data_IF_189810818612
#
_entry.id   IF_189810818612
#
_cell.length_a   1.000
_cell.length_b   1.000
_cell.length_c   1.000
_cell.angle_alpha   90.00
_cell.angle_beta   90.00
_cell.angle_gamma   90.00
#
_symmetry.space_group_name_H-M   'P 1'
#
loop_
_entity.id
_entity.type
_entity.pdbx_description
1 polymer ?
#
# COMPACT_ATOMS: atom_id res chain seq x y z
N UNK A 1 -11.28 -2.41 15.05
CA UNK A 1 -10.36 -2.03 13.89
C UNK A 1 -10.90 -1.29 12.89
N UNK A 2 -12.40 -1.47 12.68
CA UNK A 2 -12.97 -0.16 11.29
C UNK A 2 -13.24 1.02 11.94
N UNK A 3 -13.54 1.20 13.47
CA UNK A 3 -13.63 2.49 13.68
C UNK A 3 -12.00 3.49 13.61
N UNK A 4 -10.87 2.67 13.88
CA UNK A 4 -9.37 2.98 13.98
C UNK A 4 -9.09 3.88 12.04
N UNK A 5 -9.92 2.82 10.97
CA UNK A 5 -9.42 2.82 10.05
C UNK A 5 -9.91 4.06 9.42
N UNK A 6 -11.43 3.90 9.67
CA UNK A 6 -12.28 5.34 9.58
C UNK A 6 -12.09 6.62 10.15
N UNK A 7 -11.50 6.68 11.81
CA UNK A 7 -10.98 8.06 12.03
C UNK A 7 -9.73 8.26 11.63
N UNK A 8 -8.70 7.40 10.24
CA UNK A 8 -7.56 7.89 9.98
C UNK A 8 -8.09 8.57 8.65
N UNK A 9 -9.15 7.86 7.76
CA UNK A 9 -9.54 8.26 6.45
C UNK A 9 -10.02 9.92 7.08
N UNK A 10 -11.14 9.64 7.69
CA UNK A 10 -11.58 11.21 8.06
C UNK A 10 -10.95 12.39 8.66
N UNK A 11 -9.48 11.75 9.48
CA UNK A 11 -8.78 12.47 10.26
C UNK A 11 -7.67 13.13 9.16
N UNK A 12 -7.64 12.64 8.37
CA UNK A 12 -6.32 12.06 6.90
C UNK A 12 -7.56 13.50 6.12
N UNK A 13 -8.24 13.01 5.79
CA UNK A 13 -9.12 14.52 4.79
C UNK A 13 -9.34 15.71 5.35
N UNK A 14 -9.59 15.72 7.30
CA UNK A 14 -9.67 16.79 7.99
C UNK A 14 -8.44 17.64 8.09
N UNK A 15 -7.28 16.72 7.97
CA UNK A 15 -5.73 17.56 7.89
C UNK A 15 -5.79 18.01 6.64
N UNK A 16 -6.26 17.33 5.57
CA UNK A 16 -5.32 17.93 3.93
C UNK A 16 -5.99 19.58 3.92
N UNK A 17 -7.16 19.62 4.39
CA UNK A 17 -7.71 21.53 3.83
C UNK A 17 -6.99 22.45 5.00
N UNK A 18 -6.44 22.03 5.66
CA UNK A 18 -5.52 23.26 6.66
C UNK A 18 -3.66 23.31 6.17
N UNK A 19 -3.35 22.18 5.00
CA UNK A 19 -2.50 21.68 5.17
C UNK A 19 -1.49 22.36 3.47
N UNK A 20 -0.12 22.64 3.36
CA UNK A 20 0.27 22.91 1.73
C UNK A 20 1.05 21.70 1.73
N UNK A 21 0.84 21.40 0.69
CA UNK A 21 2.05 19.77 -0.16
C UNK A 21 3.55 20.38 -0.17
N UNK A 22 4.29 19.77 0.88
CA UNK A 22 5.63 19.89 0.74
C UNK A 22 6.29 19.65 0.11
N UNK A 23 7.47 19.92 -0.38
CA UNK A 23 8.53 19.03 -0.96
C UNK A 23 8.84 17.95 -0.42
N UNK A 24 8.84 16.61 -0.58
CA UNK A 24 9.37 15.69 0.13
C UNK A 24 10.03 14.39 -0.42
N UNK A 25 10.42 13.60 -0.66
CA UNK A 25 11.38 12.61 -0.83
C UNK A 25 10.60 11.49 -0.27
N UNK A 26 10.02 10.84 -1.61
CA UNK A 26 9.15 9.75 -0.85
C UNK A 26 9.94 8.84 -0.85
N UNK A 27 11.27 8.44 -1.34
CA UNK A 27 11.99 7.02 -0.55
C UNK A 27 12.03 7.12 1.02
N UNK A 28 12.75 8.60 1.50
CA UNK A 28 12.58 8.59 3.35
C UNK A 28 11.40 8.62 3.58
N UNK A 29 10.21 8.67 3.12
CA UNK A 29 8.75 8.60 3.34
C UNK A 29 8.67 7.25 3.39
N UNK A 30 9.10 6.28 2.55
CA UNK A 30 8.46 4.65 2.65
C UNK A 30 9.92 4.13 3.83
N UNK A 31 10.85 4.68 3.83
CA UNK A 31 12.24 4.22 4.78
C UNK A 31 11.44 3.98 5.98
N UNK A 32 11.03 5.74 6.62
CA UNK A 32 9.97 5.83 7.70
C UNK A 32 9.51 4.84 8.25
N UNK A 33 8.33 4.50 7.03
CA UNK A 33 7.09 3.31 7.23
C UNK A 33 7.57 2.26 7.37
N UNK A 34 8.56 1.92 7.06
CA UNK A 34 9.63 0.37 6.72
C UNK A 34 9.73 0.49 8.47
N UNK A 35 10.80 1.51 8.92
CA UNK A 35 11.15 1.87 9.68
C UNK A 35 9.84 1.72 11.35
N UNK A 36 9.04 2.27 11.24
CA UNK A 36 8.19 2.60 12.31
C UNK A 36 7.11 0.68 12.38
N UNK A 37 7.03 -0.17 11.19
CA UNK A 37 6.85 -0.98 11.00
C UNK A 37 7.67 -2.33 10.91
N UNK A 38 8.94 -2.18 11.77
CA UNK A 38 10.15 -2.94 11.67
C UNK A 38 9.69 -4.21 13.18
N UNK A 39 9.29 -3.73 13.89
CA UNK A 39 8.87 -4.82 14.96
C UNK A 39 7.97 -5.90 14.19
N UNK A 40 6.65 -5.18 13.68
CA UNK A 40 5.84 -6.94 13.24
C UNK A 40 6.57 -7.19 11.92
N UNK A 41 7.09 -6.27 10.87
CA UNK A 41 7.94 -7.44 10.25
C UNK A 41 8.62 -8.20 10.69
N UNK A 42 10.19 -8.07 11.81
CA UNK A 42 10.79 -9.10 12.57
C UNK A 42 9.96 -10.29 13.16
N UNK A 43 8.79 -10.14 13.82
CA UNK A 43 7.81 -11.21 14.27
C UNK A 43 7.78 -11.96 12.82
N UNK A 44 6.89 -11.19 11.86
CA UNK A 44 6.17 -12.17 11.37
C UNK A 44 7.44 -12.73 9.86
N UNK A 45 8.88 -12.31 10.38
CA UNK A 45 9.69 -13.02 9.20
C UNK A 45 9.66 -12.50 7.80
N UNK A 46 9.29 -11.01 7.80
CA UNK A 46 9.10 -10.49 6.46
C UNK A 46 10.10 -9.47 6.26
N UNK A 47 10.93 -9.68 5.02
CA UNK A 47 11.86 -9.06 4.62
C UNK A 47 11.52 -7.72 3.75
N UNK A 48 11.62 -7.15 3.68
CA UNK A 48 11.68 -5.43 3.00
C UNK A 48 12.82 -5.36 2.16
N UNK A 49 12.50 -5.24 1.18
CA UNK A 49 14.13 -4.69 0.20
C UNK A 49 13.48 -3.62 -0.62
N UNK A 50 14.12 -2.75 -0.43
CA UNK A 50 13.66 -1.44 -0.71
C UNK A 50 15.08 -1.02 -1.77
N UNK A 51 14.35 -0.59 -2.76
CA UNK A 51 15.33 -0.34 -4.22
C UNK A 51 14.77 1.04 -4.58
N UNK A 52 16.06 2.15 -4.86
CA UNK A 52 15.98 3.28 -4.89
C UNK A 52 16.60 3.49 -6.44
N UNK A 53 16.21 4.28 -7.40
CA UNK A 53 16.98 4.93 -8.42
C UNK A 53 17.91 5.85 -8.10
N UNK A 54 18.54 6.10 -8.98
CA UNK A 54 19.71 7.53 -8.61
C UNK A 54 19.05 8.71 -8.84
N UNK A 55 18.32 8.82 -9.30
CA UNK A 55 17.63 9.92 -9.28
C UNK A 55 16.86 10.90 -7.78
N UNK A 56 16.48 11.63 -7.90
CA UNK A 56 15.83 12.34 -6.76
C UNK A 56 14.48 12.07 -7.06
N UNK A 57 14.18 11.53 -5.66
CA UNK A 57 12.58 11.04 -5.93
C UNK A 57 11.70 12.09 -5.23
N UNK A 58 11.82 13.86 -5.26
CA UNK A 58 11.46 14.65 -4.69
C UNK A 58 10.39 15.22 -5.10
N UNK A 59 8.84 15.06 -4.65
CA UNK A 59 7.79 15.45 -5.23
C UNK A 59 6.43 16.52 -4.24
N UNK A 60 5.95 17.31 -4.58
CA UNK A 60 4.80 18.02 -3.71
C UNK A 60 3.68 17.53 -3.04
N UNK A 61 3.77 16.70 -2.33
CA UNK A 61 3.11 15.80 -1.70
C UNK A 61 2.52 15.76 -0.22
N UNK A 62 1.40 15.55 0.45
CA UNK A 62 1.25 15.06 1.82
C UNK A 62 1.86 14.14 1.82
N UNK A 63 2.54 13.77 2.82
CA UNK A 63 3.65 13.09 3.34
C UNK A 63 2.73 12.29 3.52
N UNK A 64 1.44 12.50 4.55
CA UNK A 64 0.37 11.35 4.89
C UNK A 64 -0.16 10.52 4.58
N UNK A 65 -0.27 11.19 2.86
CA UNK A 65 -0.83 10.24 1.89
C UNK A 65 -0.11 9.03 1.57
N UNK A 66 1.39 9.20 1.24
CA UNK A 66 2.68 8.43 0.90
C UNK A 66 2.84 7.21 2.09
N UNK A 67 2.51 7.98 3.18
CA UNK A 67 2.50 7.05 4.55
C UNK A 67 1.47 6.11 4.76
N UNK A 68 0.02 7.03 4.31
CA UNK A 68 -1.05 5.77 3.95
C UNK A 68 -1.18 4.94 3.06
N UNK A 69 -0.48 5.17 1.68
CA UNK A 69 -0.34 4.06 0.45
C UNK A 69 0.35 2.84 1.02
N UNK A 70 1.57 3.18 1.54
CA UNK A 70 2.88 2.42 1.97
C UNK A 70 2.14 1.22 3.34
N UNK A 71 2.08 1.97 4.14
CA UNK A 71 1.28 1.74 5.51
C UNK A 71 0.43 0.17 4.96
N UNK A 72 -0.76 1.10 4.08
CA UNK A 72 -1.98 -0.17 4.32
C UNK A 72 -1.35 -0.98 3.22
N UNK A 73 -0.12 -0.84 1.89
CA UNK A 73 0.44 -2.01 0.87
C UNK A 73 0.97 -2.97 1.79
N UNK A 74 1.69 -2.24 2.86
CA UNK A 74 2.86 -3.48 3.72
C UNK A 74 1.88 -4.15 4.38
N UNK A 75 0.81 -3.67 5.22
CA UNK A 75 0.01 -4.40 6.42
C UNK A 75 -1.22 -5.78 5.50
N UNK A 76 -0.95 -5.07 4.28
CA UNK A 76 -2.12 -6.04 3.24
C UNK A 76 -1.24 -7.72 2.82
N UNK A 77 -0.02 -6.93 2.71
CA UNK A 77 1.30 -8.27 2.62
C UNK A 77 1.32 -9.01 4.09
N UNK A 78 1.50 -8.55 5.11
CA UNK A 78 1.76 -8.93 6.42
C UNK A 78 1.28 -9.81 6.68
N UNK A 79 -0.71 -9.59 6.57
CA UNK A 79 -1.74 -10.45 6.83
C UNK A 79 -1.51 -11.56 5.81
N UNK A 80 -1.70 -11.05 4.55
CA UNK A 80 -1.75 -12.02 3.70
C UNK A 80 -1.00 -13.16 3.82
N UNK A 81 0.39 -12.89 4.10
CA UNK A 81 1.60 -13.68 4.54
C UNK A 81 1.21 -14.88 5.54
N UNK A 82 0.09 -13.92 6.88
CA UNK A 82 -0.12 -15.16 7.70
C UNK A 82 -1.43 -16.22 7.54
N UNK A 83 -1.46 -15.89 6.29
CA UNK A 83 -2.72 -17.04 6.33
C UNK A 83 -1.42 -18.20 4.85
N UNK A 84 -0.74 -17.35 4.37
CA UNK A 84 -0.20 -18.52 3.53
C UNK A 84 1.14 -19.68 4.41
N UNK A 85 1.22 -20.26 3.23
CA UNK A 85 2.61 -21.67 3.41
C UNK A 85 3.84 -20.80 3.57
N UNK A 86 4.19 -19.86 2.62
CA UNK A 86 5.19 -18.75 1.97
C UNK A 86 6.19 -18.50 3.23
N UNK A 87 7.04 -19.43 3.01
CA UNK A 87 8.57 -19.47 4.18
C UNK A 87 9.04 -18.54 4.32
N UNK A 88 10.01 -17.70 3.12
CA UNK A 88 10.46 -16.76 2.84
C UNK A 88 9.52 -15.68 2.15
N UNK A 89 9.04 -15.16 3.39
CA UNK A 89 8.35 -13.69 3.07
C UNK A 89 8.87 -12.54 2.75
N UNK A 90 8.89 -12.01 1.20
CA UNK A 90 9.44 -10.85 0.65
C UNK A 90 8.60 -9.70 0.39
N UNK A 91 9.00 -8.18 0.71
CA UNK A 91 8.22 -7.26 -0.17
C UNK A 91 9.38 -6.71 -0.64
N UNK A 92 9.00 -6.67 -1.98
CA UNK A 92 10.12 -5.59 -3.15
C UNK A 92 9.29 -4.18 -3.04
N UNK A 93 10.20 -2.82 -2.65
CA UNK A 93 9.45 -1.63 -3.34
C UNK A 93 10.47 -1.22 -3.90
N UNK A 94 10.34 -0.81 -6.05
CA UNK A 94 11.05 -0.22 -6.18
C UNK A 94 10.50 1.18 -7.02
N UNK A 95 11.74 2.24 -6.44
CA UNK A 95 11.02 3.24 -7.31
C UNK A 95 11.89 4.21 -8.23
N UNK A 96 11.17 4.42 -9.35
CA UNK A 96 11.68 5.17 -10.86
C UNK A 96 11.38 5.96 -10.68
N UNK A 97 12.64 7.58 -11.38
CA UNK A 97 11.79 8.70 -11.46
C UNK A 97 12.39 9.03 -13.13
N UNK A 98 11.84 8.88 -13.63
CA UNK A 98 11.68 9.68 -14.87
C UNK A 98 10.69 11.14 -15.52
N UNK A 99 10.28 10.91 -16.71
CA UNK A 99 9.23 11.81 -16.56
C UNK A 99 7.99 11.86 -15.46
N UNK A 100 7.57 10.29 -14.90
CA UNK A 100 6.81 10.12 -13.82
C UNK A 100 7.28 9.85 -12.64
N UNK A 101 6.72 9.72 -11.49
CA UNK A 101 7.45 8.20 -10.29
C UNK A 101 6.64 7.45 -10.32
N UNK A 102 7.15 6.16 -10.50
CA UNK A 102 6.94 5.14 -10.95
C UNK A 102 7.47 4.52 -9.43
N UNK A 103 5.95 4.00 -8.48
CA UNK A 103 6.34 2.84 -8.17
C UNK A 103 6.36 1.36 -8.37
N UNK A 104 6.55 0.66 -7.80
CA UNK A 104 7.02 -1.17 -7.97
C UNK A 104 6.76 -1.85 -6.55
N UNK A 105 5.56 -2.20 -6.52
CA UNK A 105 5.31 -2.60 -5.17
C UNK A 105 4.85 -4.44 -5.69
N UNK A 106 5.70 -5.48 -4.95
CA UNK A 106 5.46 -6.75 -5.06
C UNK A 106 5.80 -7.53 -3.97
N UNK A 107 4.78 -8.50 -3.58
CA UNK A 107 5.46 -9.41 -2.49
C UNK A 107 5.19 -10.86 -2.99
N UNK A 108 5.79 -12.05 -2.69
CA UNK A 108 5.90 -13.18 -2.79
C UNK A 108 5.05 -14.15 -2.06
N UNK A 109 3.60 -13.67 -1.51
CA UNK A 109 2.32 -13.95 -0.83
C UNK A 109 1.20 -15.55 -1.72
N UNK A 110 0.55 -15.23 -1.54
CA UNK A 110 -0.58 -16.80 -2.45
C UNK A 110 -1.31 -15.41 -3.49
N UNK A 111 -1.26 -14.19 -3.89
CA UNK A 111 -1.81 -13.59 -4.27
C UNK A 111 -3.26 -13.05 -3.82
N UNK A 112 -4.17 -12.46 -4.96
CA UNK A 112 -5.04 -12.57 -4.53
C UNK A 112 -6.19 -13.20 -4.35
N UNK A 113 -7.38 -13.02 -3.40
CA UNK A 113 -7.98 -14.36 -3.54
C UNK A 113 -8.93 -14.44 -4.52
N UNK A 114 -9.35 -15.66 -4.80
CA UNK A 114 -10.36 -16.48 -5.99
C UNK A 114 -11.72 -15.73 -5.90
N UNK A 115 -12.12 -15.19 -5.00
CA UNK A 115 -13.52 -14.75 -4.81
C UNK A 115 -13.82 -13.25 -5.67
N UNK A 116 -12.70 -12.30 -6.13
CA UNK A 116 -12.78 -10.94 -6.79
C UNK A 116 -12.61 -12.24 -8.05
N UNK A 117 -13.81 -11.77 -8.56
CA UNK A 117 -13.99 -12.19 -10.16
C UNK A 117 -13.08 -11.10 -11.39
N UNK A 118 -13.47 -9.69 -10.91
CA UNK A 118 -12.55 -8.96 -11.50
C UNK A 118 -11.61 -8.36 -10.18
N UNK A 119 -10.32 -8.41 -10.48
CA UNK A 119 -9.06 -8.62 -9.88
C UNK A 119 -8.92 -6.40 -9.34
N UNK A 120 -9.70 -6.10 -9.99
CA UNK A 120 -9.72 -4.15 -9.74
C UNK A 120 -11.14 -4.45 -8.41
N UNK A 121 -12.06 -4.95 -8.73
CA UNK A 121 -13.21 -5.71 -7.29
C UNK A 121 -12.62 -4.52 -6.08
N UNK A 122 -10.71 -5.44 -5.85
CA UNK A 122 -10.31 -4.73 -4.41
C UNK A 122 -10.14 -3.36 -4.24
N UNK A 123 -10.34 -2.46 -4.84
CA UNK A 123 -10.06 -1.11 -4.78
C UNK A 123 -11.25 -0.61 -4.67
N UNK A 124 -12.39 -1.62 -4.53
CA UNK A 124 -13.76 -0.55 -4.68
C UNK A 124 -14.02 -0.26 -3.30
N UNK A 125 -15.05 0.86 -2.80
CA UNK A 125 -15.48 1.06 -1.23
C UNK A 125 -16.03 -0.42 -0.50
N UNK A 126 -14.95 -0.60 0.83
CA UNK A 126 -15.69 -1.62 1.01
C UNK A 126 -15.57 -3.68 0.41
N UNK A 127 -14.54 -3.22 -0.47
CA UNK A 127 -14.38 -4.54 -0.87
C UNK A 127 -13.29 -4.99 0.03
N UNK A 128 -13.32 -6.34 0.54
CA UNK A 128 -13.03 -7.31 1.15
C UNK A 128 -12.94 -8.72 0.94
N UNK A 129 -11.89 -9.38 1.39
CA UNK A 129 -11.45 -10.87 1.46
C UNK A 129 -11.32 -11.32 2.82
N UNK A 130 -11.22 -10.93 3.73
CA UNK A 130 -11.08 -11.21 5.27
C UNK A 130 -12.13 -11.27 5.97
N UNK A 131 -12.29 -12.26 6.40
CA UNK A 131 -13.55 -12.86 7.21
C UNK A 131 -13.26 -14.10 8.25
N UNK A 132 -13.71 -14.35 9.66
CA UNK A 132 -13.40 -14.63 10.53
C UNK A 132 -13.65 -16.58 10.18
N UNK A 133 -13.27 -17.37 11.06
CA UNK A 133 -13.98 -18.28 11.01
C UNK A 133 -15.64 -18.74 11.20
N UNK A 134 -16.21 -17.50 11.67
CA UNK A 134 -17.66 -17.88 11.31
C UNK A 134 -18.06 -16.98 9.77
N UNK A 135 -17.52 -16.74 9.11
CA UNK A 135 -17.63 -16.21 7.84
C UNK A 135 -18.10 -14.30 8.27
N UNK A 136 -18.20 -13.82 9.52
CA UNK A 136 -18.27 -12.55 9.16
C UNK A 136 -17.21 -12.02 8.92
N UNK A 137 -17.68 -10.61 8.12
CA UNK A 137 -16.55 -9.42 8.12
C UNK A 137 -15.78 -8.77 9.02
N UNK A 138 -14.33 -9.18 8.62
CA UNK A 138 -13.62 -8.42 9.79
C UNK A 138 -12.49 -8.08 9.04
N UNK A 139 -12.27 -7.56 8.16
CA UNK A 139 -11.61 -6.64 6.85
C UNK A 139 -12.72 -5.12 6.61
N UNK A 140 -12.00 -4.27 6.88
CA UNK A 140 -12.70 -2.84 6.47
C UNK A 140 -12.75 -2.66 4.74
N UNK A 141 -12.26 -3.05 3.89
CA UNK A 141 -12.37 -3.01 2.91
C UNK A 141 -11.61 -1.87 2.41
N UNK A 142 -11.02 -0.91 3.24
CA UNK A 142 -10.70 0.36 3.18
C UNK A 142 -9.58 0.89 2.30
N UNK A 143 -8.28 -0.18 2.38
CA UNK A 143 -7.12 -0.20 2.29
C UNK A 143 -6.42 0.17 1.30
N UNK A 144 -7.19 -0.68 0.03
CA UNK A 144 -6.82 -0.33 -1.37
C UNK A 144 -7.84 0.43 -2.00
N UNK A 145 -8.75 0.87 -1.61
CA UNK A 145 -9.57 1.99 -1.62
C UNK A 145 -8.82 3.35 -1.26
N UNK A 146 -8.48 3.66 -0.63
CA UNK A 146 -7.54 4.56 -0.10
C UNK A 146 -6.13 4.86 -0.96
N UNK A 147 -5.65 3.66 -1.27
CA UNK A 147 -4.44 3.96 -2.26
C UNK A 147 -4.61 4.54 -3.61
N UNK A 148 -6.25 3.80 -3.74
CA UNK A 148 -6.42 4.37 -5.59
C UNK A 148 -7.27 5.54 -5.46
N UNK A 149 -7.74 5.90 -4.22
CA UNK A 149 -8.14 7.64 -4.34
C UNK A 149 -7.31 8.14 -3.89
N UNK A 150 -6.09 7.93 -3.51
CA UNK A 150 -5.50 8.81 -2.81
C UNK A 150 -4.19 9.29 -4.40
N UNK A 151 -3.87 7.84 -4.72
CA UNK A 151 -3.18 8.02 -6.68
C UNK A 151 -4.19 8.86 -7.65
N UNK A 152 -5.17 8.83 -7.93
CA UNK A 152 -6.14 9.81 -8.30
C UNK A 152 -6.20 11.15 -7.78
N UNK A 153 -5.82 11.79 -6.89
CA UNK A 153 -5.54 12.99 -6.02
C UNK A 153 -4.64 13.63 -6.70
N UNK A 154 -2.81 12.82 -6.98
CA UNK A 154 -2.34 13.36 -7.76
C UNK A 154 -2.45 13.18 -8.92
N UNK A 155 -3.41 12.83 -9.95
CA UNK A 155 -3.35 12.79 -11.32
C UNK A 155 -2.32 11.29 -11.85
N UNK A 156 -2.54 10.62 -10.98
CA UNK A 156 -1.44 9.14 -10.76
C UNK A 156 -2.73 8.23 -11.73
N UNK A 157 -2.02 7.38 -11.88
CA UNK A 157 -2.72 5.99 -11.95
C UNK A 157 -2.09 4.63 -11.63
N UNK A 158 -2.94 3.51 -11.76
CA UNK A 158 -2.22 2.42 -10.98
C UNK A 158 -2.90 1.24 -11.61
N UNK A 159 -2.27 0.06 -11.74
CA UNK A 159 -2.26 -1.06 -12.31
C UNK A 159 -1.40 -2.40 -11.48
N UNK A 160 -2.11 -3.27 -11.95
CA UNK A 160 -1.78 -4.94 -11.15
C UNK A 160 -1.12 -5.50 -12.23
N UNK A 161 0.28 -5.81 -11.45
CA UNK A 161 1.32 -6.37 -12.23
C UNK A 161 1.11 -7.84 -12.08
N UNK A 162 0.79 -8.10 -10.86
CA UNK A 162 0.90 -9.66 -10.32
C UNK A 162 -0.11 -10.22 -9.33
N UNK A 163 -1.08 -10.82 -9.61
CA UNK A 163 -2.18 -11.27 -8.93
C UNK A 163 -2.35 -12.87 -8.11
N UNK A 164 -1.64 -13.58 -8.95
CA UNK A 164 -0.94 -15.26 -8.51
C UNK A 164 0.56 -14.96 -8.31
N UNK A 165 0.46 -16.30 -7.05
CA UNK A 165 1.94 -16.41 -6.46
C UNK A 165 2.78 -15.08 -6.22
N UNK A 166 1.71 -14.22 -5.47
CA UNK A 166 2.16 -12.75 -4.98
C UNK A 166 1.34 -11.55 -5.83
N UNK A 167 1.21 -10.74 -4.89
CA UNK A 167 0.60 -9.34 -5.40
C UNK A 167 1.65 -8.22 -5.90
N UNK A 168 0.95 -8.06 -7.13
CA UNK A 168 2.14 -6.69 -7.67
C UNK A 168 1.18 -5.44 -7.70
N UNK A 169 1.31 -4.77 -7.53
CA UNK A 169 1.15 -2.87 -8.13
C UNK A 169 2.30 -1.97 -8.68
N UNK A 170 1.70 -1.72 -9.85
CA UNK A 170 2.48 -0.37 -9.90
C UNK A 170 1.94 0.96 -9.90
N UNK A 171 2.19 2.19 -9.48
CA UNK A 171 1.84 3.19 -9.23
C UNK A 171 2.18 4.26 -10.14
N UNK A 172 1.73 4.81 -10.62
CA UNK A 172 2.19 6.20 -11.47
C UNK A 172 1.83 7.23 -11.32
N UNK A 173 2.76 8.25 -10.37
CA UNK A 173 2.58 9.77 -10.60
C UNK A 173 2.88 10.87 -11.61
N UNK A 174 2.56 11.43 -12.05
CA UNK A 174 2.77 12.93 -13.20
C UNK A 174 3.93 13.51 -12.36
N UNK A 175 4.78 14.07 -12.94
CA UNK A 175 6.02 14.97 -12.40
C UNK A 175 5.25 16.58 -12.18
#
# INVERSE_FOLDING_TARGET
QFLKSWITVVTNQSKKDKRKRLKKNIYDTIEKIVNVLQPILVQKKVQVELIKDEQNAERRIFESDFESIFYNLIINSIEAFSKSSTKNRKIRIELKTNENLVVNYLDNGDGLDNKFKNPYEIFTLGSTSKYDQFGNVIGTGLGMYIIASTVREYNGDYKLTQIQNGFGLEIRIPL
#
